data_IF_696801346753
#
_entry.id   IF_696801346753
#
_cell.length_a   1.000
_cell.length_b   1.000
_cell.length_c   1.000
_cell.angle_alpha   90.00
_cell.angle_beta   90.00
_cell.angle_gamma   90.00
#
_symmetry.space_group_name_H-M   'P 1'
#
loop_
_entity.id
_entity.type
_entity.pdbx_description
1 polymer ?
#
# COMPACT_ATOMS: atom_id res chain seq x y z
N UNK A 1 4.79 0.69 -22.52
CA UNK A 1 4.84 -0.31 -21.29
C UNK A 1 6.58 -0.19 -21.33
N UNK A 2 7.30 -0.31 -19.73
CA UNK A 2 8.75 -1.77 -19.76
C UNK A 2 8.38 -2.12 -18.72
N UNK A 3 9.18 -3.76 -18.86
CA UNK A 3 8.97 -4.71 -17.97
C UNK A 3 10.39 -4.70 -17.93
N UNK A 4 11.12 -4.96 -16.42
CA UNK A 4 12.52 -5.15 -16.12
C UNK A 4 12.58 -6.41 -15.98
N UNK A 5 13.20 -7.38 -17.25
CA UNK A 5 13.93 -8.54 -16.63
C UNK A 5 15.44 -8.45 -16.34
N UNK A 6 16.05 -7.79 -16.30
CA UNK A 6 17.54 -7.58 -16.30
C UNK A 6 17.97 -8.61 -16.50
N UNK A 7 18.00 -9.50 -17.61
CA UNK A 7 18.24 -10.36 -18.64
C UNK A 7 19.78 -9.99 -19.20
N UNK A 8 20.98 -10.52 -18.43
CA UNK A 8 22.51 -10.17 -18.84
C UNK A 8 22.97 -10.74 -19.79
N UNK A 9 23.35 -10.90 -21.06
CA UNK A 9 24.00 -11.52 -21.82
C UNK A 9 23.53 -13.03 -22.46
N UNK A 10 23.73 -13.68 -21.75
CA UNK A 10 23.33 -15.31 -22.43
C UNK A 10 21.69 -15.34 -22.37
N UNK A 11 21.15 -14.93 -21.07
CA UNK A 11 19.91 -14.99 -20.71
C UNK A 11 19.31 -13.73 -21.67
N UNK A 12 19.53 -12.84 -21.88
CA UNK A 12 18.67 -11.90 -22.88
C UNK A 12 18.58 -12.16 -24.03
N UNK A 13 19.34 -13.67 -24.95
CA UNK A 13 19.24 -14.43 -26.01
C UNK A 13 18.18 -15.09 -25.91
N UNK A 14 18.00 -16.01 -24.81
CA UNK A 14 16.64 -17.03 -24.44
C UNK A 14 15.74 -16.37 -24.16
N UNK A 15 15.50 -15.02 -23.76
CA UNK A 15 14.18 -14.05 -23.30
C UNK A 15 14.15 -13.46 -24.84
N UNK A 16 14.64 -13.85 -25.96
CA UNK A 16 14.22 -12.92 -26.74
C UNK A 16 13.93 -14.24 -27.94
N UNK A 17 14.44 -15.24 -27.50
CA UNK A 17 13.97 -16.92 -28.06
C UNK A 17 12.93 -17.20 -27.81
N UNK A 18 12.30 -16.97 -26.74
CA UNK A 18 11.11 -17.43 -25.81
C UNK A 18 9.93 -16.47 -26.02
N UNK A 19 10.27 -15.25 -26.40
CA UNK A 19 9.29 -14.21 -26.87
C UNK A 19 9.00 -14.69 -28.35
N UNK A 20 9.88 -15.08 -29.44
CA UNK A 20 10.09 -15.23 -30.43
C UNK A 20 9.15 -16.78 -30.74
N UNK A 21 9.26 -17.53 -29.77
CA UNK A 21 8.22 -18.64 -29.62
C UNK A 21 7.02 -18.36 -29.39
N UNK A 22 6.58 -17.61 -27.88
CA UNK A 22 5.50 -17.74 -27.74
C UNK A 22 4.45 -16.41 -28.49
N UNK A 23 5.16 -15.24 -29.12
CA UNK A 23 4.26 -14.68 -30.53
C UNK A 23 4.42 -15.61 -31.80
N UNK A 24 5.22 -16.21 -32.09
CA UNK A 24 5.29 -17.06 -33.51
C UNK A 24 6.22 -16.03 -34.02
N UNK A 25 6.67 -15.13 -33.88
CA UNK A 25 6.99 -14.03 -34.68
C UNK A 25 8.98 -14.01 -35.08
N UNK A 26 9.75 -13.95 -35.45
CA UNK A 26 10.79 -13.99 -35.76
C UNK A 26 11.37 -12.97 -34.83
N UNK A 27 12.68 -13.32 -34.48
CA UNK A 27 13.42 -12.46 -33.76
C UNK A 27 14.21 -11.65 -34.58
N UNK A 28 14.60 -10.32 -34.30
CA UNK A 28 15.68 -9.66 -35.39
C UNK A 28 16.20 -8.34 -34.01
N UNK A 29 17.51 -8.69 -34.60
CA UNK A 29 18.60 -8.03 -34.15
C UNK A 29 19.27 -7.10 -34.65
N UNK A 30 18.72 -5.79 -33.80
CA UNK A 30 19.14 -4.45 -34.10
C UNK A 30 20.04 -3.97 -34.52
N UNK A 31 21.63 -4.11 -33.88
CA UNK A 31 22.96 -4.14 -33.91
C UNK A 31 23.18 -2.75 -33.08
N UNK A 32 24.23 -2.16 -33.15
CA UNK A 32 24.54 -0.90 -32.76
C UNK A 32 23.82 0.36 -33.46
N UNK A 33 23.68 1.20 -32.56
CA UNK A 33 23.88 1.30 -31.19
C UNK A 33 22.99 0.25 -29.81
N UNK A 34 21.44 0.01 -30.62
CA UNK A 34 20.84 0.00 -29.68
C UNK A 34 20.94 -1.46 -28.81
N UNK A 35 21.48 -2.06 -29.50
CA UNK A 35 21.63 -3.72 -29.16
C UNK A 35 20.28 -4.63 -29.30
N UNK A 36 19.07 -4.29 -29.04
CA UNK A 36 17.98 -4.54 -29.35
C UNK A 36 17.58 -5.82 -29.97
N UNK A 37 16.75 -6.78 -29.20
CA UNK A 37 16.07 -7.52 -30.23
C UNK A 37 14.80 -7.27 -30.42
N UNK A 38 13.88 -6.96 -31.65
CA UNK A 38 13.24 -6.75 -32.46
C UNK A 38 11.42 -7.77 -32.39
N UNK A 39 10.35 -8.17 -31.81
CA UNK A 39 9.73 -9.43 -32.01
C UNK A 39 8.64 -8.82 -31.97
N UNK A 40 8.15 -8.83 -33.47
CA UNK A 40 6.94 -8.12 -33.84
C UNK A 40 6.61 -6.76 -32.96
N UNK A 41 5.86 -6.50 -32.20
CA UNK A 41 5.69 -5.63 -31.14
C UNK A 41 6.19 -5.60 -29.93
N UNK A 42 7.03 -6.19 -29.80
CA UNK A 42 7.90 -6.69 -28.53
C UNK A 42 9.53 -6.00 -28.68
N UNK A 43 10.15 -5.05 -27.97
CA UNK A 43 11.26 -5.01 -28.11
C UNK A 43 12.43 -5.24 -26.68
N UNK A 44 13.21 -6.53 -26.79
CA UNK A 44 14.35 -5.99 -25.98
C UNK A 44 15.40 -5.32 -26.19
N UNK A 45 15.72 -4.79 -24.77
CA UNK A 45 16.64 -3.97 -24.98
C UNK A 45 18.05 -4.04 -24.45
N UNK A 46 18.61 -3.67 -24.81
CA UNK A 46 20.33 -4.27 -24.30
C UNK A 46 20.32 -4.68 -23.00
N UNK A 47 20.00 -4.34 -22.02
CA UNK A 47 20.19 -4.24 -20.80
C UNK A 47 18.98 -5.47 -20.29
N UNK A 48 18.06 -6.43 -21.21
CA UNK A 48 17.52 -7.80 -21.48
C UNK A 48 16.17 -7.17 -20.51
N UNK A 49 15.43 -5.64 -20.79
CA UNK A 49 14.05 -5.20 -20.64
C UNK A 49 13.20 -5.59 -21.66
N UNK A 50 11.72 -5.78 -21.43
CA UNK A 50 10.98 -6.18 -22.13
C UNK A 50 10.47 -4.52 -22.09
N UNK A 51 10.40 -3.87 -23.54
CA UNK A 51 9.58 -2.83 -24.03
C UNK A 51 8.26 -2.85 -24.83
N UNK A 52 7.37 -2.64 -25.18
CA UNK A 52 6.23 -2.76 -25.81
C UNK A 52 5.01 -1.55 -26.25
N UNK A 53 4.41 -1.42 -27.57
CA UNK A 53 3.55 -0.11 -27.40
C UNK A 53 2.09 -0.33 -26.53
N UNK A 54 2.27 0.90 -25.66
CA UNK A 54 0.71 0.62 -25.29
C UNK A 54 -0.90 0.60 -25.99
N UNK A 55 -0.77 0.73 -27.57
CA UNK A 55 -1.65 0.28 -28.46
C UNK A 55 -1.46 -1.49 -28.76
N UNK A 56 -1.18 -1.84 -27.56
CA UNK A 56 -1.08 -3.89 -28.07
C UNK A 56 -2.29 -4.13 -27.19
N UNK A 57 -3.02 -5.21 -27.15
CA UNK A 57 -4.04 -5.39 -26.89
C UNK A 57 -3.82 -6.62 -25.27
N UNK A 58 -4.10 -6.05 -24.16
CA UNK A 58 -3.62 -6.44 -22.54
C UNK A 58 -3.77 -7.59 -22.49
N UNK A 59 -4.68 -8.35 -23.65
CA UNK A 59 -5.29 -9.94 -23.19
C UNK A 59 -4.03 -10.47 -24.16
N UNK A 60 -2.69 -9.97 -25.18
CA UNK A 60 -2.20 -10.69 -25.89
C UNK A 60 -0.71 -10.30 -24.77
N UNK A 61 -0.79 -9.15 -24.46
CA UNK A 61 0.33 -8.94 -23.49
C UNK A 61 -0.02 -10.06 -21.66
N UNK A 62 -0.54 -10.14 -21.02
CA UNK A 62 -1.14 -10.75 -20.22
C UNK A 62 -0.92 -12.69 -20.58
N UNK A 63 -0.87 -13.12 -21.89
CA UNK A 63 -1.04 -14.63 -22.10
C UNK A 63 0.67 -14.95 -22.54
N UNK A 64 1.42 -13.81 -22.89
CA UNK A 64 2.67 -13.44 -22.73
C UNK A 64 3.56 -13.65 -21.36
N UNK A 65 2.76 -13.00 -20.70
CA UNK A 65 3.80 -12.75 -19.35
C UNK A 65 3.61 -14.12 -18.40
N UNK A 66 2.43 -14.67 -18.55
CA UNK A 66 2.10 -16.27 -17.91
C UNK A 66 2.94 -17.28 -18.50
N UNK A 67 3.06 -17.39 -19.63
CA UNK A 67 4.09 -17.94 -20.84
C UNK A 67 5.64 -18.16 -20.16
N UNK A 68 6.10 -16.55 -20.11
CA UNK A 68 7.43 -16.37 -19.74
C UNK A 68 7.83 -16.66 -18.23
N UNK A 69 6.90 -16.87 -17.59
CA UNK A 69 6.53 -17.13 -16.24
C UNK A 69 7.26 -18.40 -15.85
N UNK A 70 6.10 -19.47 -16.74
CA UNK A 70 5.89 -21.10 -16.63
C UNK A 70 7.17 -21.38 -17.64
N UNK A 71 8.15 -20.85 -17.88
CA UNK A 71 9.28 -20.62 -18.94
C UNK A 71 10.40 -20.54 -18.34
N UNK A 72 10.15 -19.90 -16.52
CA UNK A 72 11.24 -20.20 -15.64
C UNK A 72 12.25 -18.14 -15.52
N UNK A 73 11.55 -17.63 -16.71
CA UNK A 73 12.08 -15.50 -16.72
C UNK A 73 10.97 -15.07 -15.69
N UNK A 74 11.59 -15.03 -14.47
CA UNK A 74 11.36 -14.49 -13.16
C UNK A 74 11.45 -13.10 -13.69
N UNK A 75 11.05 -12.10 -12.83
CA UNK A 75 11.21 -10.49 -13.33
C UNK A 75 11.46 -10.12 -11.68
N UNK A 76 13.21 -9.83 -12.00
CA UNK A 76 13.93 -9.16 -10.49
C UNK A 76 13.05 -8.09 -9.78
N UNK A 77 12.93 -7.71 -8.76
CA UNK A 77 11.66 -7.46 -7.78
C UNK A 77 12.89 -5.81 -8.16
N UNK A 78 12.81 -4.81 -8.93
CA UNK A 78 13.27 -3.23 -8.79
C UNK A 78 11.96 -2.63 -8.35
N UNK A 79 11.74 -1.78 -7.08
CA UNK A 79 10.19 -1.64 -6.36
C UNK A 79 9.24 -2.57 -6.66
N UNK A 80 8.49 -2.52 -5.77
CA UNK A 80 7.13 -3.61 -5.74
C UNK A 80 6.41 -2.61 -6.49
N UNK A 81 6.17 -3.39 -7.62
CA UNK A 81 5.00 -3.15 -8.44
C UNK A 81 3.95 -3.88 -6.89
N UNK A 82 3.31 -2.97 -6.36
CA UNK A 82 2.19 -3.33 -6.01
C UNK A 82 1.66 -4.08 -6.79
N UNK A 83 1.54 -4.93 -6.83
CA UNK A 83 0.66 -6.00 -7.26
C UNK A 83 -0.90 -5.23 -7.10
N UNK A 84 -1.05 -4.71 -8.34
CA UNK A 84 -2.44 -4.61 -8.57
C UNK A 84 -3.17 -5.92 -8.12
N UNK A 85 -3.88 -6.37 -7.09
CA UNK A 85 -4.51 -7.22 -6.69
C UNK A 85 -5.62 -8.20 -8.02
N UNK A 86 -4.77 -9.23 -8.08
CA UNK A 86 -5.56 -10.56 -9.05
C UNK A 86 -7.08 -9.71 -8.44
N UNK A 87 -7.63 -9.82 -9.35
CA UNK A 87 -9.05 -9.89 -9.40
C UNK A 87 -9.86 -10.93 -9.33
N UNK A 88 -8.81 -12.11 -9.38
CA UNK A 88 -9.28 -13.26 -8.47
C UNK A 88 -9.12 -13.83 -7.09
N UNK A 89 -9.86 -12.79 -6.28
CA UNK A 89 -9.43 -13.10 -5.12
C UNK A 89 -11.19 -12.27 -4.15
N UNK A 90 -12.06 -12.98 -4.44
CA UNK A 90 -13.52 -12.67 -4.11
C UNK A 90 -14.22 -11.52 -4.43
N UNK A 91 -15.32 -12.02 -5.42
CA UNK A 91 -16.97 -11.34 -4.95
C UNK A 91 -16.75 -12.32 -3.87
N UNK A 92 -16.46 -11.55 -2.71
CA UNK A 92 -17.34 -11.51 -1.79
C UNK A 92 -18.44 -9.76 -1.63
N UNK A 93 -19.13 -9.81 -2.36
CA UNK A 93 -20.59 -9.43 -2.26
C UNK A 93 -20.48 -9.58 -0.41
N UNK A 94 -19.88 -9.13 0.23
CA UNK A 94 -20.52 -9.16 1.58
C UNK A 94 -21.18 -8.06 1.74
N UNK A 95 -22.52 -7.96 1.34
CA UNK A 95 -23.50 -6.53 1.44
C UNK A 95 -23.15 -6.17 2.93
N UNK A 96 -22.58 -6.10 4.34
CA UNK A 96 -22.73 -5.66 5.14
C UNK A 96 -21.07 -5.08 5.46
N UNK A 97 -20.01 -5.00 4.66
CA UNK A 97 -18.56 -4.05 4.63
C UNK A 97 -19.34 -2.51 4.70
N UNK A 98 -18.21 -2.33 5.79
CA UNK A 98 -18.46 -0.10 5.72
C UNK A 98 -17.40 0.06 4.86
N UNK A 99 -17.86 0.93 4.22
CA UNK A 99 -16.56 1.50 3.44
C UNK A 99 -17.08 3.09 3.71
N UNK A 100 -15.76 3.83 4.87
CA UNK A 100 -16.04 5.19 4.42
C UNK A 100 -15.22 6.01 3.39
N UNK A 101 -15.81 6.76 2.74
CA UNK A 101 -15.45 7.29 1.23
C UNK A 101 -15.05 9.05 1.57
N UNK A 102 -14.17 9.87 0.53
CA UNK A 102 -13.88 11.07 0.75
C UNK A 102 -13.60 11.55 -0.46
N UNK A 103 -14.23 12.25 -1.11
CA UNK A 103 -14.25 12.96 -2.30
C UNK A 103 -13.18 13.27 -3.17
N UNK A 104 -12.68 12.58 -4.16
CA UNK A 104 -11.27 12.80 -4.54
C UNK A 104 -11.00 14.58 -5.19
N UNK A 105 -11.54 15.26 -5.04
CA UNK A 105 -11.53 16.95 -5.04
C UNK A 105 -10.81 17.43 -3.62
N UNK A 106 -11.48 16.73 -2.60
CA UNK A 106 -10.95 17.15 -1.85
C UNK A 106 -9.03 17.57 -1.39
N UNK A 107 -8.78 16.53 -1.86
CA UNK A 107 -6.89 16.27 -1.93
C UNK A 107 -6.61 16.86 -3.21
N UNK A 108 -5.02 17.18 -3.30
CA UNK A 108 -4.03 17.53 -4.82
C UNK A 108 -3.15 15.41 -4.16
N UNK A 109 -2.78 15.49 -5.26
CA UNK A 109 -1.87 14.44 -5.51
C UNK A 109 -0.75 14.53 -4.30
N UNK A 110 0.09 15.76 -3.71
CA UNK A 110 0.53 15.55 -3.03
C UNK A 110 -0.09 15.46 -1.45
N UNK A 111 -1.20 15.57 -1.30
CA UNK A 111 -2.09 15.53 -0.20
C UNK A 111 -2.70 14.06 -0.12
N UNK A 112 -2.76 13.27 -1.20
CA UNK A 112 -2.93 11.55 -1.50
C UNK A 112 -1.29 10.99 -1.03
N UNK A 113 -0.58 11.72 -1.89
CA UNK A 113 1.14 10.99 -1.18
C UNK A 113 1.47 11.37 0.08
N UNK A 114 1.01 12.11 0.86
CA UNK A 114 1.07 12.59 1.94
C UNK A 114 -0.25 11.74 3.09
N UNK A 115 -1.19 11.78 2.61
CA UNK A 115 -2.27 10.72 2.86
C UNK A 115 -1.42 9.00 3.09
N UNK A 116 -0.99 8.42 1.95
CA UNK A 116 -0.30 7.10 1.92
C UNK A 116 0.59 7.21 3.03
N UNK A 117 1.86 8.45 3.23
CA UNK A 117 3.20 8.47 4.35
C UNK A 117 2.34 8.51 5.33
N UNK A 118 1.29 8.76 5.66
CA UNK A 118 0.84 9.31 6.90
C UNK A 118 0.25 7.82 7.40
N UNK A 119 -0.26 6.97 6.29
CA UNK A 119 -1.29 5.58 6.88
C UNK A 119 0.01 4.65 7.31
N UNK A 120 1.09 4.78 6.28
CA UNK A 120 2.11 3.68 6.47
C UNK A 120 3.00 4.20 7.69
N UNK A 121 2.94 5.51 8.10
CA UNK A 121 3.85 5.67 8.99
C UNK A 121 3.54 5.65 10.46
N UNK A 122 2.25 4.84 10.50
CA UNK A 122 1.50 4.66 12.07
C UNK A 122 0.69 3.36 11.90
N UNK A 123 1.05 2.43 10.49
CA UNK A 123 0.39 1.04 10.19
C UNK A 123 -0.07 0.23 11.01
N UNK A 124 1.29 -0.24 11.67
CA UNK A 124 1.57 -1.28 13.16
C UNK A 124 0.84 -0.50 14.16
N UNK A 125 -0.11 0.55 14.29
CA UNK A 125 -1.08 0.71 15.63
C UNK A 125 -2.20 0.80 14.47
N UNK A 126 -2.63 1.48 13.68
CA UNK A 126 -3.78 1.43 12.84
C UNK A 126 -4.45 0.29 12.50
N UNK A 127 -3.68 -1.21 12.47
CA UNK A 127 -4.08 -2.17 12.29
C UNK A 127 -4.70 -2.73 13.19
N UNK A 128 -4.31 -2.75 14.52
CA UNK A 128 -4.51 -3.11 15.75
C UNK A 128 -5.71 -2.18 16.28
N UNK A 129 -6.08 -0.98 16.47
CA UNK A 129 -7.01 -0.04 16.45
C UNK A 129 -7.77 -0.55 15.64
N UNK A 130 -8.19 -1.18 14.48
CA UNK A 130 -9.14 -1.07 13.51
C UNK A 130 -9.32 -2.62 13.58
N UNK A 131 -8.48 -3.77 14.20
CA UNK A 131 -8.29 -5.17 14.31
C UNK A 131 -8.63 -5.64 13.03
N UNK A 132 -7.44 -5.30 11.99
CA UNK A 132 -7.59 -5.83 10.60
C UNK A 132 -6.05 -6.01 9.81
N UNK A 133 -6.13 -6.94 9.34
CA UNK A 133 -4.23 -7.76 9.07
C UNK A 133 -3.86 -6.82 7.90
N UNK A 134 -4.73 -5.81 6.92
CA UNK A 134 -3.99 -5.11 6.01
C UNK A 134 -5.42 -3.99 5.98
N UNK A 135 -4.06 -2.86 5.93
CA UNK A 135 -4.68 -1.62 5.66
C UNK A 135 -3.88 -0.87 4.71
N UNK A 136 -5.36 -1.20 3.69
CA UNK A 136 -5.69 -0.99 1.83
C UNK A 136 -6.21 0.66 2.12
N UNK A 137 -5.85 1.56 1.21
CA UNK A 137 -6.76 2.62 0.37
C UNK A 137 -6.66 2.41 -1.23
N UNK A 138 -8.07 2.75 -1.75
CA UNK A 138 -8.42 2.60 -2.84
C UNK A 138 -8.74 4.09 -3.55
N UNK A 139 -7.90 4.61 -4.31
CA UNK A 139 -8.15 5.94 -5.23
C UNK A 139 -9.00 5.83 -6.37
N UNK A 140 -9.98 6.07 -6.48
CA UNK A 140 -11.24 6.14 -7.93
C UNK A 140 -10.76 7.78 -8.24
N UNK A 141 -11.18 7.86 -9.36
CA UNK A 141 -11.33 9.23 -10.40
C UNK A 141 -12.14 10.17 -9.23
N UNK A 142 -13.49 9.75 -9.10
CA UNK A 142 -14.03 10.44 -7.77
C UNK A 142 -14.17 10.74 -6.59
N UNK A 143 -13.62 9.73 -5.96
CA UNK A 143 -13.35 9.36 -4.33
C UNK A 143 -11.95 8.47 -4.09
N UNK A 144 -12.21 8.55 -2.57
CA UNK A 144 -10.63 7.78 -1.89
C UNK A 144 -11.39 6.86 -0.97
N UNK A 145 -11.36 5.58 -0.85
CA UNK A 145 -12.06 4.85 -0.12
C UNK A 145 -11.03 4.05 0.69
N UNK A 146 -12.04 3.97 1.81
CA UNK A 146 -11.32 3.45 3.39
C UNK A 146 -11.99 2.14 3.69
N UNK A 147 -11.37 0.71 2.95
CA UNK A 147 -12.54 -0.24 3.09
C UNK A 147 -11.85 -0.78 4.71
N UNK A 148 -11.69 -0.54 5.06
CA UNK A 148 -11.31 -0.87 6.93
C UNK A 148 -12.03 -1.62 7.75
N UNK A 149 -13.24 -1.84 7.61
CA UNK A 149 -14.00 -1.98 8.56
C UNK A 149 -14.87 -3.33 7.70
N UNK A 150 -14.85 -4.06 8.72
CA UNK A 150 -15.56 -5.56 8.25
C UNK A 150 -17.28 -5.43 9.06
N UNK A 151 -18.20 -6.77 9.12
CA UNK A 151 -19.11 -6.98 9.87
C UNK A 151 -19.70 -5.12 10.54
N UNK A 152 -20.80 -5.83 11.67
CA UNK A 152 -21.27 -5.12 12.40
C UNK A 152 -20.98 -4.65 13.74
N UNK A 153 -20.25 -2.92 13.24
CA UNK A 153 -20.16 -1.77 14.04
C UNK A 153 -21.38 -0.83 14.72
N UNK A 154 -20.75 -0.81 16.26
CA UNK A 154 -21.48 0.19 16.47
C UNK A 154 -21.39 1.80 16.21
N UNK A 155 -22.55 2.31 16.28
CA UNK A 155 -23.06 3.56 16.36
C UNK A 155 -21.53 5.03 16.51
N UNK A 156 -21.04 4.10 17.52
CA UNK A 156 -20.09 5.36 18.54
C UNK A 156 -18.66 5.16 17.38
N UNK A 157 -18.53 3.52 17.14
CA UNK A 157 -17.59 2.85 16.62
C UNK A 157 -17.28 3.72 15.21
N UNK A 158 -18.37 3.36 14.43
CA UNK A 158 -18.68 3.98 13.35
C UNK A 158 -18.65 5.76 13.23
N UNK A 159 -19.02 6.39 14.32
CA UNK A 159 -18.65 8.23 14.68
C UNK A 159 -16.81 7.95 14.60
N UNK A 160 -16.41 7.18 15.42
CA UNK A 160 -14.90 7.69 15.67
C UNK A 160 -14.39 7.30 14.98
N UNK A 161 -14.41 6.32 14.06
CA UNK A 161 -13.74 5.78 13.09
C UNK A 161 -14.15 7.05 11.70
N UNK A 162 -15.08 7.29 11.35
CA UNK A 162 -15.68 8.30 10.61
C UNK A 162 -14.53 10.11 10.97
N UNK A 163 -15.02 10.40 12.16
CA UNK A 163 -14.40 11.26 12.51
C UNK A 163 -12.49 11.29 12.72
N UNK A 164 -11.93 9.86 12.96
CA UNK A 164 -10.40 9.74 12.76
C UNK A 164 -10.50 10.07 11.60
N UNK A 165 -11.10 9.04 10.29
CA UNK A 165 -10.53 9.21 8.86
C UNK A 165 -10.76 10.87 8.29
N UNK A 166 -11.50 11.41 8.60
CA UNK A 166 -11.93 13.12 8.56
C UNK A 166 -10.86 13.70 8.22
N UNK A 167 -10.10 13.51 10.13
CA UNK A 167 -9.31 14.16 10.76
C UNK A 167 -7.49 13.88 9.97
N UNK A 168 -7.72 12.96 9.88
CA UNK A 168 -6.37 11.96 8.94
C UNK A 168 -6.37 12.83 8.07
N UNK A 169 -7.00 12.55 6.82
CA UNK A 169 -6.99 13.46 5.43
C UNK A 169 -7.44 14.76 5.38
N UNK A 170 -7.84 15.88 6.31
CA UNK A 170 -7.47 16.86 7.08
C UNK A 170 -5.89 17.46 7.08
N UNK A 171 -4.98 16.32 8.05
CA UNK A 171 -3.92 16.31 8.57
C UNK A 171 -2.89 16.12 7.16
N UNK A 172 -3.30 15.23 6.08
CA UNK A 172 -2.95 15.09 5.26
C UNK A 172 -2.38 16.55 3.95
N UNK A 173 -3.79 16.97 3.62
CA UNK A 173 -4.13 18.22 3.33
C UNK A 173 -3.33 19.54 3.72
N UNK A 174 -3.08 19.65 5.14
CA UNK A 174 -2.26 20.57 5.75
C UNK A 174 -1.16 20.18 5.65
N UNK A 175 -0.35 19.52 5.87
CA UNK A 175 1.39 18.81 6.04
C UNK A 175 2.14 19.12 4.83
N UNK A 176 3.12 20.26 5.02
CA UNK A 176 3.88 20.49 3.49
C UNK A 176 4.89 19.15 3.37
N UNK A 177 5.34 18.34 4.21
CA UNK A 177 6.27 17.16 4.24
C UNK A 177 5.61 16.57 5.07
N UNK A 178 5.72 15.17 4.75
CA UNK A 178 5.39 13.83 5.40
C UNK A 178 6.84 12.82 5.46
N UNK A 179 7.32 12.02 7.10
CA UNK A 179 7.96 11.05 6.30
C UNK A 179 7.29 9.69 6.48
N UNK A 180 7.60 8.71 5.85
CA UNK A 180 6.69 7.42 5.94
C UNK A 180 7.15 6.42 7.18
N UNK A 181 8.03 7.23 7.57
CA UNK A 181 9.19 6.06 8.20
C UNK A 181 8.20 5.87 9.52
N UNK A 182 8.40 4.42 9.47
CA UNK A 182 7.34 3.55 11.26
C UNK A 182 8.44 3.59 12.15
N UNK A 183 8.26 4.18 13.71
CA UNK A 183 9.15 4.01 14.35
C UNK A 183 8.67 3.29 15.61
N UNK A 184 8.90 2.49 15.83
CA UNK A 184 8.81 1.34 17.23
C UNK A 184 8.06 2.15 17.80
N UNK A 185 7.04 1.56 18.79
CA UNK A 185 6.03 2.33 19.91
C UNK A 185 6.74 0.97 21.15
N UNK A 186 7.20 2.08 22.20
CA UNK A 186 7.46 1.48 23.32
C UNK A 186 6.71 1.57 24.09
N UNK A 187 5.23 2.36 23.85
CA UNK A 187 3.99 2.43 24.31
C UNK A 187 3.05 2.77 23.11
N UNK A 188 1.90 1.93 23.02
CA UNK A 188 1.37 1.96 21.86
C UNK A 188 0.15 3.09 22.07
N UNK A 189 -0.38 3.37 23.26
CA UNK A 189 -1.22 3.81 23.90
C UNK A 189 -1.25 5.16 23.70
N UNK A 190 -0.23 5.70 24.79
CA UNK A 190 0.68 6.63 24.50
C UNK A 190 1.24 7.65 23.34
N UNK A 191 1.68 6.38 22.45
CA UNK A 191 1.85 7.20 21.34
C UNK A 191 0.54 7.28 20.16
N UNK A 192 0.00 6.51 20.14
CA UNK A 192 -1.15 6.72 19.33
C UNK A 192 -2.43 7.91 20.05
N UNK A 193 -2.43 7.89 21.36
CA UNK A 193 -2.76 9.33 22.18
C UNK A 193 -2.27 10.58 21.55
N UNK A 194 -0.96 10.43 21.52
CA UNK A 194 -0.20 11.86 21.08
C UNK A 194 -0.65 12.25 19.50
N UNK A 195 -0.79 11.36 18.87
CA UNK A 195 -1.12 11.17 17.95
C UNK A 195 -2.63 11.71 17.32
N UNK A 196 -3.72 11.21 18.18
CA UNK A 196 -5.22 11.93 18.40
C UNK A 196 -5.23 13.11 18.51
N UNK A 197 -4.43 13.71 19.55
CA UNK A 197 -3.98 15.21 20.03
C UNK A 197 -3.86 15.48 18.64
N UNK A 198 -2.71 15.23 17.95
CA UNK A 198 -2.45 16.28 16.92
C UNK A 198 -3.42 16.48 15.75
N UNK A 199 -4.21 15.00 16.04
CA UNK A 199 -5.60 14.99 14.72
C UNK A 199 -6.46 16.08 15.35
N UNK A 200 -6.33 16.29 16.62
CA UNK A 200 -7.54 17.23 17.10
C UNK A 200 -8.56 17.05 18.31
N UNK A 201 -8.31 15.64 18.56
CA UNK A 201 -9.45 14.98 19.49
C UNK A 201 -8.73 15.60 21.47
N UNK A 202 -9.22 17.40 21.08
CA UNK A 202 -8.82 17.61 22.17
C UNK A 202 -10.14 18.20 22.50
N UNK A 203 -10.32 17.58 24.23
CA UNK A 203 -11.36 17.73 24.86
C UNK A 203 -12.30 16.60 25.79
N UNK A 204 -13.92 16.64 26.08
CA UNK A 204 -14.11 15.83 27.14
C UNK A 204 -15.27 15.48 26.18
N UNK A 205 -15.19 16.50 24.95
CA UNK A 205 -16.26 15.56 23.57
C UNK A 205 -15.82 14.47 22.77
N UNK A 206 -14.48 14.65 23.04
CA UNK A 206 -13.52 13.12 22.47
C UNK A 206 -13.53 12.26 23.31
N UNK A 207 -13.79 12.46 24.74
CA UNK A 207 -13.34 11.22 26.07
C UNK A 207 -13.92 10.15 25.19
N UNK A 208 -14.50 9.54 24.32
CA UNK A 208 -15.27 8.31 24.23
C UNK A 208 -14.51 7.94 23.02
N UNK A 209 -14.58 8.19 21.72
CA UNK A 209 -13.88 8.37 20.68
C UNK A 209 -12.51 7.90 20.67
N UNK A 210 -11.89 8.64 21.71
CA UNK A 210 -10.33 8.19 21.91
C UNK A 210 -10.30 6.80 22.89
N UNK A 211 -11.24 6.71 23.75
CA UNK A 211 -11.25 5.65 24.41
C UNK A 211 -11.36 3.82 23.77
N UNK A 212 -12.19 4.56 22.43
CA UNK A 212 -12.71 3.40 21.25
C UNK A 212 -11.51 3.33 20.73
N UNK A 213 -10.39 4.09 20.37
CA UNK A 213 -9.49 4.04 19.29
C UNK A 213 -8.55 3.91 19.89
N UNK A 214 -8.29 3.23 21.25
CA UNK A 214 -7.14 3.07 22.40
C UNK A 214 -7.42 1.70 23.00
N UNK A 215 -8.60 1.06 22.49
CA UNK A 215 -9.03 0.28 23.13
C UNK A 215 -7.80 -1.29 23.14
N UNK A 216 -7.72 -1.65 22.21
CA UNK A 216 -7.04 -2.60 21.41
C UNK A 216 -5.23 -2.50 21.89
N UNK A 217 -5.32 -1.20 21.53
CA UNK A 217 -3.50 -1.14 22.02
C UNK A 217 -2.64 -1.64 23.37
N UNK A 218 -1.39 -1.59 23.38
CA UNK A 218 -0.93 -2.25 24.50
C UNK A 218 -0.02 -0.53 25.55
N UNK A 219 -0.14 -1.02 26.65
CA UNK A 219 0.52 0.38 27.62
C UNK A 219 -0.55 1.03 28.19
N UNK A 220 0.41 2.19 28.40
CA UNK A 220 -0.87 3.49 29.30
C UNK A 220 -0.83 4.31 28.38
N UNK A 221 -2.27 5.02 28.29
CA UNK A 221 -2.27 6.47 27.82
C UNK A 221 -1.54 7.45 28.66
N UNK A 222 -1.41 7.24 30.05
CA UNK A 222 -0.84 8.94 30.34
C UNK A 222 0.88 8.97 30.66
N UNK A 223 1.56 7.57 30.32
CA UNK A 223 3.15 8.01 30.30
C UNK A 223 3.77 6.86 29.09
N UNK A 224 4.71 7.24 28.80
CA UNK A 224 5.60 6.77 27.89
C UNK A 224 6.03 5.57 28.35
N UNK A 225 6.99 5.74 29.55
CA UNK A 225 7.51 4.77 30.07
C UNK A 225 6.90 4.08 30.81
N UNK A 226 6.86 3.03 30.90
CA UNK A 226 6.02 2.08 32.37
C UNK A 226 6.85 2.82 33.54
N UNK A 227 6.51 3.10 34.87
CA UNK A 227 7.04 3.55 36.26
C UNK A 227 8.32 2.35 36.46
N UNK A 228 9.06 2.72 36.47
CA UNK A 228 9.88 1.38 37.28
C UNK A 228 9.04 0.92 38.51
N UNK A 229 8.73 -0.27 38.30
CA UNK A 229 7.62 -0.51 39.56
C UNK A 229 9.21 -0.40 40.52
N UNK A 230 8.97 0.33 41.47
CA UNK A 230 9.35 0.66 43.12
C UNK A 230 9.33 -0.75 43.79
N UNK A 231 9.72 -1.75 43.52
CA UNK A 231 10.29 -2.82 44.38
C UNK A 231 10.19 -2.28 45.90
N UNK A 232 9.33 -1.75 46.66
CA UNK A 232 9.32 -1.49 47.80
C UNK A 232 9.80 -3.26 48.49
N UNK A 233 11.00 -3.05 48.53
CA UNK A 233 11.83 -4.36 49.56
C UNK A 233 11.21 -3.63 51.05
N UNK A 234 10.19 -4.37 51.45
CA UNK A 234 9.83 -4.21 53.32
C UNK A 234 11.01 -4.70 53.71
N UNK A 235 12.25 -3.89 54.48
CA UNK A 235 13.06 -4.31 55.21
C UNK A 235 12.18 -4.44 56.39
N UNK A 236 12.08 -5.98 57.11
CA UNK A 236 11.73 -6.69 58.20
C UNK A 236 13.46 -5.71 59.34
#
# INVERSE_FOLDING_TARGET
MKILYHAQGKTRKELADAISTITGAAKVYQGIPSYAYEIDCFTVDRNGNLNFDDMIDKKKIEDLLEKLDSMGFHTDPAEPIEKEPDDSASKQENIDDLVIAMPRSFFTDTALENLKKLIQAKSNLMLKVFQIDVLRMQVTEDKVLFPWFTGCLDADTVKACTHFITALCHLAKKQKRVLATEHPSTNEKYDFRCFLLRLGFIGKEYKDERKLLLQHLSGSSAFKNNRKEHNDEISE
#
